data_IF_519793556692
#
_entry.id   IF_519793556692
#
_cell.length_a   1.000
_cell.length_b   1.000
_cell.length_c   1.000
_cell.angle_alpha   90.00
_cell.angle_beta   90.00
_cell.angle_gamma   90.00
#
_symmetry.space_group_name_H-M   'P 1'
#
loop_
_entity.id
_entity.type
_entity.pdbx_description
1 polymer ?
#
# COMPACT_ATOMS: atom_id res chain seq x y z
N UNK A 1 18.11 14.91 -15.15
CA UNK A 1 17.86 14.72 -16.57
C UNK A 1 16.50 15.30 -17.29
N UNK A 2 16.60 15.89 -18.36
CA UNK A 2 15.92 16.55 -19.18
C UNK A 2 15.07 15.81 -20.06
N UNK A 3 13.28 16.36 -20.01
CA UNK A 3 12.35 15.51 -20.47
C UNK A 3 12.84 14.90 -21.92
N UNK A 4 13.92 15.12 -22.48
CA UNK A 4 13.89 14.24 -23.66
C UNK A 4 14.49 12.81 -23.61
N UNK A 5 15.49 13.31 -22.29
CA UNK A 5 15.95 12.03 -21.99
C UNK A 5 14.92 10.91 -21.39
N UNK A 6 14.17 11.72 -20.33
CA UNK A 6 13.20 11.02 -19.68
C UNK A 6 12.18 10.15 -20.58
N UNK A 7 11.55 11.02 -21.99
CA UNK A 7 10.65 10.39 -22.21
C UNK A 7 11.52 9.36 -22.93
N UNK A 8 12.94 9.09 -23.69
CA UNK A 8 13.37 7.90 -24.14
C UNK A 8 13.51 6.97 -22.99
N UNK A 9 13.98 7.37 -22.43
CA UNK A 9 13.97 5.91 -20.78
C UNK A 9 12.53 5.50 -20.52
N UNK A 10 11.53 6.30 -20.62
CA UNK A 10 10.42 5.52 -20.46
C UNK A 10 10.10 4.42 -21.31
N UNK A 11 9.80 5.17 -22.85
CA UNK A 11 10.10 4.32 -24.33
C UNK A 11 10.29 3.57 -24.21
N UNK A 12 11.67 3.37 -23.44
CA UNK A 12 12.60 1.74 -23.11
C UNK A 12 11.81 1.00 -22.35
N UNK A 13 11.69 1.34 -21.58
CA UNK A 13 10.98 0.75 -20.61
C UNK A 13 10.01 0.52 -20.33
N UNK A 14 9.11 1.15 -21.33
CA UNK A 14 7.56 0.51 -21.08
C UNK A 14 6.77 -0.18 -22.51
N UNK A 15 7.80 0.08 -24.05
CA UNK A 15 7.27 -0.10 -25.17
C UNK A 15 6.90 0.91 -25.55
N UNK A 16 6.17 2.05 -24.66
CA UNK A 16 4.98 3.05 -25.40
C UNK A 16 5.92 4.53 -24.96
N UNK A 17 4.75 5.38 -25.85
CA UNK A 17 4.95 6.61 -25.13
C UNK A 17 4.48 7.34 -24.02
N UNK A 18 5.14 7.99 -22.88
CA UNK A 18 4.27 8.59 -22.12
C UNK A 18 3.33 9.33 -22.22
N UNK A 19 1.53 9.32 -21.77
CA UNK A 19 1.08 10.03 -21.90
C UNK A 19 0.90 11.40 -21.61
N UNK A 20 -0.02 12.43 -22.02
CA UNK A 20 0.30 13.85 -21.15
C UNK A 20 -0.01 13.94 -19.97
N UNK A 21 -0.64 13.07 -19.06
CA UNK A 21 -0.58 13.19 -17.58
C UNK A 21 0.59 12.49 -17.08
N UNK A 22 1.43 11.51 -17.62
CA UNK A 22 2.72 10.93 -16.93
C UNK A 22 3.74 12.16 -17.31
N UNK A 23 3.69 12.83 -18.36
CA UNK A 23 4.71 13.54 -18.79
C UNK A 23 4.32 14.96 -17.44
N UNK A 24 3.02 15.16 -16.99
CA UNK A 24 2.82 16.17 -16.34
C UNK A 24 3.12 15.81 -14.36
N UNK A 25 2.71 14.52 -14.38
CA UNK A 25 3.36 14.29 -13.20
C UNK A 25 4.89 14.30 -13.07
N UNK A 26 5.83 13.87 -14.07
CA UNK A 26 7.08 14.02 -14.08
C UNK A 26 7.78 14.79 -13.73
N UNK A 27 6.89 16.15 -14.29
CA UNK A 27 6.90 18.05 -14.17
C UNK A 27 7.38 17.99 -13.40
N UNK A 28 5.87 17.44 -12.34
CA UNK A 28 5.78 18.17 -11.19
C UNK A 28 6.43 17.62 -10.02
N UNK A 29 7.16 16.54 -10.01
CA UNK A 29 7.73 15.85 -9.19
C UNK A 29 9.15 15.75 -9.17
N UNK A 30 9.93 17.01 -9.94
CA UNK A 30 10.83 17.08 -9.69
C UNK A 30 11.75 15.48 -10.45
N UNK A 31 11.15 14.82 -10.82
CA UNK A 31 12.04 13.42 -11.25
C UNK A 31 13.07 14.03 -12.29
N UNK A 32 13.00 14.97 -12.78
CA UNK A 32 14.08 15.00 -14.00
C UNK A 32 15.38 15.60 -13.11
N UNK A 33 15.55 15.79 -11.83
CA UNK A 33 16.70 16.72 -11.31
C UNK A 33 17.28 15.34 -10.18
N UNK A 34 16.95 13.92 -9.90
CA UNK A 34 17.40 13.21 -8.60
C UNK A 34 17.33 12.31 -9.78
N UNK A 35 19.00 11.58 -9.63
CA UNK A 35 19.41 10.27 -10.62
C UNK A 35 19.02 9.24 -10.35
N UNK A 36 19.61 8.20 -11.32
CA UNK A 36 19.42 6.74 -11.67
C UNK A 36 20.10 5.90 -10.64
N UNK A 37 19.91 6.66 -9.15
CA UNK A 37 20.17 5.30 -8.61
C UNK A 37 19.35 4.20 -7.69
N UNK A 38 17.90 4.81 -7.65
CA UNK A 38 16.94 3.79 -7.07
C UNK A 38 16.05 2.97 -8.16
N UNK A 39 15.83 3.74 -9.39
CA UNK A 39 15.46 2.47 -10.68
C UNK A 39 16.29 1.10 -10.55
N UNK A 40 17.67 1.34 -10.34
CA UNK A 40 18.32 -0.20 -10.67
C UNK A 40 18.26 -1.05 -9.21
N UNK A 41 17.82 -0.95 -8.12
CA UNK A 41 16.91 -1.75 -7.31
C UNK A 41 15.69 -2.00 -7.51
N UNK A 42 14.83 -1.39 -8.09
CA UNK A 42 13.90 -1.95 -8.54
C UNK A 42 13.73 -2.79 -9.93
N UNK A 43 14.65 -2.48 -10.58
CA UNK A 43 15.35 -3.94 -11.44
C UNK A 43 15.58 -5.14 -11.31
N UNK A 44 16.34 -4.97 -10.21
CA UNK A 44 17.24 -5.62 -9.49
C UNK A 44 16.47 -6.75 -8.56
N UNK A 45 15.17 -6.49 -8.00
CA UNK A 45 14.24 -6.97 -7.57
C UNK A 45 13.34 -8.08 -8.75
N UNK A 46 12.79 -7.16 -9.26
CA UNK A 46 12.01 -7.72 -10.34
C UNK A 46 12.22 -8.32 -11.52
N UNK A 47 14.07 -8.70 -11.53
CA UNK A 47 14.60 -9.22 -11.94
C UNK A 47 15.32 -10.45 -11.63
N UNK A 48 15.45 -10.45 -9.92
CA UNK A 48 15.60 -11.50 -9.16
C UNK A 48 14.72 -12.63 -9.19
N UNK A 49 13.21 -12.16 -8.99
CA UNK A 49 12.19 -12.64 -9.09
C UNK A 49 11.83 -13.77 -10.22
N UNK A 50 12.11 -13.28 -11.33
CA UNK A 50 11.75 -13.54 -12.28
C UNK A 50 13.27 -15.13 -12.94
N UNK A 51 14.01 -14.97 -12.40
CA UNK A 51 15.07 -15.87 -12.68
C UNK A 51 14.96 -16.78 -11.81
N UNK A 52 14.67 -16.44 -10.18
CA UNK A 52 13.75 -17.39 -9.37
C UNK A 52 12.89 -18.53 -10.16
N UNK A 53 11.93 -17.99 -10.55
CA UNK A 53 10.59 -18.85 -11.28
C UNK A 53 11.11 -19.49 -12.53
N UNK A 54 12.30 -19.20 -13.43
CA UNK A 54 12.78 -19.74 -14.35
C UNK A 54 13.50 -21.23 -14.03
N UNK A 55 14.21 -20.85 -12.77
CA UNK A 55 15.14 -21.63 -12.32
C UNK A 55 14.16 -23.00 -11.84
N UNK A 56 13.29 -22.42 -11.26
CA UNK A 56 12.06 -23.71 -10.59
C UNK A 56 11.53 -24.24 -11.66
N UNK A 57 11.13 -23.59 -12.97
CA UNK A 57 10.49 -24.39 -13.99
C UNK A 57 11.55 -25.28 -14.80
N UNK A 58 12.69 -24.71 -14.87
CA UNK A 58 13.85 -25.66 -15.43
C UNK A 58 14.00 -26.89 -14.73
N UNK A 59 13.71 -27.19 -13.58
CA UNK A 59 14.09 -28.32 -12.95
C UNK A 59 13.12 -29.05 -12.65
N UNK A 60 11.76 -28.89 -12.80
CA UNK A 60 10.92 -29.57 -12.92
C UNK A 60 10.52 -30.57 -13.99
N UNK A 61 11.19 -29.97 -15.35
CA UNK A 61 11.54 -30.41 -16.53
C UNK A 61 12.47 -31.87 -16.88
N UNK A 62 13.56 -31.75 -16.24
CA UNK A 62 14.44 -32.60 -15.98
C UNK A 62 14.03 -34.00 -15.02
N UNK A 63 13.23 -34.02 -14.67
CA UNK A 63 13.12 -35.16 -13.77
C UNK A 63 11.67 -36.18 -14.75
N UNK A 64 11.49 -35.63 -16.25
CA UNK A 64 10.77 -37.14 -17.08
C UNK A 64 11.31 -37.11 -18.17
N UNK A 65 12.15 -38.30 -18.45
CA UNK A 65 12.74 -38.97 -19.45
C UNK A 65 13.72 -39.82 -20.01
N UNK A 66 14.13 -40.74 -18.89
CA UNK A 66 14.79 -41.47 -20.23
C UNK A 66 14.16 -42.77 -19.80
N UNK A 67 13.17 -43.71 -20.71
CA UNK A 67 12.80 -44.97 -20.03
C UNK A 67 13.18 -45.07 -22.25
N UNK A 68 14.85 -45.85 -22.10
CA UNK A 68 14.13 -46.56 -23.40
C UNK A 68 14.97 -48.10 -23.01
N UNK A 69 14.42 -48.68 -23.88
CA UNK A 69 14.78 -50.36 -23.90
C UNK A 69 15.76 -50.92 -24.68
N UNK A 70 16.53 -51.57 -24.82
CA UNK A 70 17.35 -52.69 -25.43
C UNK A 70 17.43 -53.98 -25.20
N UNK A 71 17.09 -55.19 -25.88
CA UNK A 71 16.81 -56.44 -25.71
C UNK A 71 17.95 -56.84 -26.18
N UNK A 72 18.12 -58.37 -25.72
CA UNK A 72 18.74 -59.06 -27.13
C UNK A 72 20.30 -59.30 -26.47
N UNK A 73 20.75 -60.65 -25.72
CA UNK A 73 20.98 -61.96 -26.41
C UNK A 73 22.11 -62.62 -25.28
N UNK A 74 21.90 -63.83 -24.94
CA UNK A 74 22.54 -65.58 -24.66
C UNK A 74 23.65 -65.23 -24.65
N UNK A 75 23.82 -65.84 -23.77
CA UNK A 75 24.60 -66.92 -23.58
C UNK A 75 25.73 -67.28 -21.85
N UNK A 76 25.25 -68.51 -21.46
CA UNK A 76 25.54 -69.44 -20.83
C UNK A 76 27.33 -69.71 -20.27
N UNK A 77 26.92 -69.48 -18.86
CA UNK A 77 28.00 -71.17 -18.48
C UNK A 77 28.24 -70.46 -17.03
N UNK A 78 27.58 -71.53 -16.10
CA UNK A 78 27.74 -72.04 -14.69
C UNK A 78 29.37 -71.40 -14.26
N UNK A 79 29.38 -70.85 -12.38
CA UNK A 79 29.80 -71.57 -11.65
C UNK A 79 29.69 -70.68 -10.41
N UNK A 80 28.94 -70.84 -9.28
CA UNK A 80 29.31 -70.75 -8.12
C UNK A 80 29.37 -69.73 -7.18
N UNK A 81 28.73 -69.09 -6.55
CA UNK A 81 28.71 -68.86 -4.91
C UNK A 81 29.35 -68.13 -4.27
N UNK A 82 28.99 -67.47 -3.40
CA UNK A 82 29.73 -66.36 -2.46
C UNK A 82 29.78 -65.13 -2.67
N UNK A 83 29.04 -64.28 -2.10
CA UNK A 83 28.84 -62.72 -1.76
C UNK A 83 27.86 -62.05 -1.90
N UNK A 84 26.78 -62.02 -2.10
CA UNK A 84 25.54 -61.19 -1.46
C UNK A 84 25.04 -60.71 -0.24
N UNK A 85 26.04 -60.10 0.51
CA UNK A 85 25.65 -59.42 1.35
C UNK A 85 26.31 -57.76 1.86
N UNK A 86 27.00 -57.38 0.68
CA UNK A 86 27.51 -55.71 0.78
C UNK A 86 26.71 -54.86 -0.24
N UNK A 87 26.17 -55.43 -1.00
CA UNK A 87 26.14 -54.56 -2.50
C UNK A 87 24.30 -54.14 -2.00
N UNK A 88 23.66 -54.58 -1.19
CA UNK A 88 22.57 -54.32 -0.29
C UNK A 88 22.53 -52.96 0.79
N UNK A 89 23.38 -52.74 1.32
CA UNK A 89 23.97 -51.91 2.59
C UNK A 89 24.48 -50.71 2.23
N UNK A 90 25.25 -50.80 0.92
CA UNK A 90 25.68 -49.66 0.30
C UNK A 90 24.60 -48.97 -0.49
N UNK A 91 23.61 -49.66 -0.96
CA UNK A 91 22.53 -48.57 -1.61
C UNK A 91 21.83 -48.06 -0.66
N UNK A 92 21.65 -48.58 0.42
CA UNK A 92 20.37 -48.33 1.90
C UNK A 92 20.93 -46.87 2.21
N UNK A 93 22.35 -46.87 2.63
CA UNK A 93 23.39 -45.87 2.71
C UNK A 93 23.08 -44.73 2.50
N UNK A 94 23.55 -45.10 0.90
CA UNK A 94 23.34 -44.15 0.06
C UNK A 94 22.06 -42.97 -0.14
N UNK A 95 20.60 -43.79 -0.24
CA UNK A 95 19.21 -43.17 -0.31
C UNK A 95 19.29 -42.52 0.99
N UNK A 96 19.48 -43.19 1.98
CA UNK A 96 19.53 -42.40 3.45
C UNK A 96 19.70 -40.91 3.48
N UNK A 97 21.20 -41.14 3.04
CA UNK A 97 21.55 -39.90 2.93
C UNK A 97 21.74 -38.84 1.93
N UNK A 98 20.57 -39.46 0.40
CA UNK A 98 20.40 -38.30 -0.09
C UNK A 98 18.89 -37.50 0.56
N UNK A 99 18.54 -38.42 1.34
CA UNK A 99 16.89 -38.48 1.78
C UNK A 99 17.38 -37.34 2.82
N UNK A 100 18.36 -37.23 3.44
CA UNK A 100 18.55 -36.22 4.92
C UNK A 100 19.30 -35.00 4.56
N UNK A 101 19.92 -34.84 3.04
CA UNK A 101 20.21 -34.03 2.34
C UNK A 101 18.93 -33.00 2.06
N UNK A 102 17.80 -33.69 1.61
CA UNK A 102 16.83 -32.73 0.99
C UNK A 102 16.10 -32.11 2.39
N UNK A 103 16.17 -33.29 2.92
CA UNK A 103 15.21 -32.70 4.27
C UNK A 103 15.72 -31.30 5.15
N UNK A 104 17.51 -31.74 5.13
CA UNK A 104 18.34 -30.26 5.41
C UNK A 104 17.85 -29.18 4.43
N UNK A 105 17.91 -29.63 3.05
CA UNK A 105 17.60 -28.09 2.10
C UNK A 105 16.25 -27.17 2.04
N UNK A 106 14.99 -28.67 2.68
CA UNK A 106 13.97 -28.01 2.61
C UNK A 106 13.45 -27.09 4.31
N UNK A 107 14.46 -27.41 5.40
CA UNK A 107 14.51 -26.68 6.64
C UNK A 107 15.21 -25.84 6.62
N UNK A 108 16.59 -25.74 5.16
CA UNK A 108 17.18 -23.99 5.37
C UNK A 108 15.87 -23.47 4.06
N UNK A 109 15.14 -23.68 3.43
CA UNK A 109 14.20 -22.96 2.97
C UNK A 109 12.95 -22.50 3.37
N UNK A 110 12.57 -23.08 4.87
CA UNK A 110 11.99 -22.85 5.72
C UNK A 110 12.37 -21.29 6.71
N UNK A 111 13.81 -21.51 6.99
CA UNK A 111 14.04 -20.38 7.52
C UNK A 111 14.58 -19.37 6.56
N UNK A 112 14.38 -19.87 5.36
CA UNK A 112 15.31 -18.59 3.90
C UNK A 112 13.39 -18.34 3.99
N UNK A 113 12.45 -18.29 4.20
CA UNK A 113 10.86 -18.25 3.64
C UNK A 113 10.51 -17.40 4.97
N UNK A 114 11.25 -17.55 6.06
CA UNK A 114 10.49 -17.04 7.64
C UNK A 114 11.25 -15.83 7.69
N UNK A 115 12.39 -15.53 7.08
CA UNK A 115 13.69 -14.27 7.31
C UNK A 115 12.56 -13.55 6.12
N UNK A 116 11.95 -13.57 4.80
CA UNK A 116 11.52 -12.75 3.95
C UNK A 116 9.78 -12.78 4.59
N UNK A 117 8.57 -13.51 5.24
CA UNK A 117 8.18 -13.28 6.38
C UNK A 117 8.01 -12.24 6.70
N UNK A 118 9.14 -11.84 7.87
CA UNK A 118 9.53 -10.98 8.62
C UNK A 118 9.34 -9.73 7.83
N UNK A 119 10.30 -9.72 6.97
CA UNK A 119 10.16 -8.55 6.18
C UNK A 119 8.99 -8.02 5.45
N UNK A 120 8.63 -9.06 4.95
CA UNK A 120 7.29 -8.08 4.38
C UNK A 120 6.36 -7.78 5.18
N UNK A 121 6.01 -8.45 6.16
CA UNK A 121 4.87 -8.18 7.65
C UNK A 121 5.57 -6.56 7.71
N UNK A 122 7.09 -6.61 8.19
CA UNK A 122 7.55 -4.84 8.55
C UNK A 122 7.25 -3.85 7.28
N UNK A 123 7.15 -4.59 6.42
CA UNK A 123 7.39 -3.18 5.44
C UNK A 123 5.52 -3.26 5.40
N UNK A 124 4.82 -4.38 5.28
CA UNK A 124 3.16 -4.16 5.19
C UNK A 124 2.86 -3.27 6.46
N UNK A 125 3.13 -3.27 7.61
CA UNK A 125 3.02 -2.70 8.36
C UNK A 125 3.25 -1.34 8.75
N UNK A 126 4.85 -1.16 8.08
CA UNK A 126 5.07 0.57 7.83
C UNK A 126 4.13 1.05 7.06
N UNK A 127 3.75 0.55 5.63
CA UNK A 127 2.94 0.94 4.48
C UNK A 127 1.43 1.34 5.53
N UNK A 128 1.02 0.55 5.97
CA UNK A 128 -0.21 0.96 7.12
C UNK A 128 -0.48 2.14 7.46
N UNK A 129 1.12 2.26 8.57
CA UNK A 129 1.20 3.01 8.99
C UNK A 129 1.46 4.62 8.48
N UNK A 130 2.26 4.61 7.25
CA UNK A 130 1.98 5.83 6.57
C UNK A 130 0.82 6.12 5.58
N UNK A 131 -0.26 5.26 5.49
CA UNK A 131 -1.18 5.42 4.99
C UNK A 131 -2.54 5.80 5.71
N UNK A 132 -2.45 5.30 7.05
CA UNK A 132 -2.94 5.40 8.53
C UNK A 132 -3.85 7.00 8.31
N UNK A 133 -5.23 6.73 8.11
CA UNK A 133 -5.45 8.22 8.35
C UNK A 133 -6.39 8.32 9.58
N UNK A 134 -6.07 9.95 10.36
CA UNK A 134 -6.62 9.57 11.57
C UNK A 134 -8.19 9.80 11.70
N UNK A 135 -8.95 9.54 12.58
CA UNK A 135 -10.53 9.73 12.77
C UNK A 135 -10.67 11.12 13.34
N UNK A 136 -11.54 11.85 13.43
CA UNK A 136 -11.70 13.06 14.15
C UNK A 136 -11.93 12.88 15.65
N UNK A 137 -10.94 13.67 16.48
CA UNK A 137 -10.98 13.57 17.89
C UNK A 137 -11.44 15.13 18.00
N UNK A 138 -13.00 15.14 18.59
CA UNK A 138 -14.16 16.58 18.70
C UNK A 138 -13.56 16.81 19.92
N UNK A 139 -13.00 16.06 21.11
CA UNK A 139 -12.47 16.61 22.32
C UNK A 139 -11.17 17.10 22.36
N UNK A 140 -10.37 16.57 21.24
CA UNK A 140 -8.74 16.82 21.30
C UNK A 140 -8.86 18.20 20.47
N UNK A 141 -9.54 18.16 18.98
CA UNK A 141 -9.81 19.64 18.50
C UNK A 141 -10.30 20.42 19.22
N UNK A 142 -11.81 20.58 20.26
CA UNK A 142 -11.99 21.36 21.28
C UNK A 142 -10.86 22.41 22.20
N UNK A 143 -9.87 20.94 22.18
CA UNK A 143 -8.80 21.40 23.05
C UNK A 143 -7.48 22.36 23.13
N UNK A 144 -8.05 22.43 21.05
CA UNK A 144 -6.78 22.88 20.19
C UNK A 144 -6.04 22.32 20.11
N UNK A 145 -5.70 20.72 20.29
CA UNK A 145 -5.24 19.72 19.00
C UNK A 145 -5.84 19.30 17.91
N UNK A 146 -5.01 19.75 16.58
CA UNK A 146 -5.59 20.25 15.14
C UNK A 146 -4.98 19.24 14.26
N UNK A 147 -4.40 17.87 15.29
CA UNK A 147 -3.76 16.74 14.98
C UNK A 147 -4.41 15.68 13.99
N UNK A 148 -5.48 15.62 14.50
CA UNK A 148 -6.85 15.02 14.11
C UNK A 148 -7.51 15.07 12.61
N UNK A 149 -7.31 16.76 12.40
CA UNK A 149 -7.69 17.15 11.21
C UNK A 149 -6.19 16.84 9.91
N UNK A 150 -5.41 16.68 10.55
CA UNK A 150 -4.04 16.42 9.01
C UNK A 150 -4.48 15.79 7.72
N UNK A 151 -4.05 16.15 6.69
CA UNK A 151 -4.16 15.84 5.33
C UNK A 151 -5.06 16.44 4.48
N UNK A 152 -5.23 16.05 4.08
CA UNK A 152 -5.78 16.70 2.17
C UNK A 152 -7.65 16.42 2.44
N UNK A 153 -8.31 17.89 2.25
CA UNK A 153 -10.02 17.65 2.31
C UNK A 153 -10.10 18.43 1.01
N UNK A 154 -11.09 17.67 0.11
CA UNK A 154 -11.75 18.06 -1.31
C UNK A 154 -13.32 18.17 -0.79
N UNK A 155 -14.09 19.20 -1.46
CA UNK A 155 -15.01 19.35 -1.84
C UNK A 155 -15.58 19.00 -2.86
N UNK A 156 -16.75 18.49 -3.64
CA UNK A 156 -17.31 18.15 -4.59
C UNK A 156 -17.54 19.06 -5.64
N UNK A 157 -17.00 20.74 -5.47
CA UNK A 157 -17.07 21.96 -6.04
C UNK A 157 -15.48 21.99 -6.53
N UNK A 158 -14.72 21.20 -5.97
CA UNK A 158 -13.15 21.09 -6.43
C UNK A 158 -12.40 21.90 -5.35
N UNK A 159 -12.88 22.88 -4.59
CA UNK A 159 -12.47 23.14 -3.52
C UNK A 159 -11.43 22.24 -2.43
N UNK A 160 -10.09 22.97 -1.86
CA UNK A 160 -8.92 21.97 -1.19
C UNK A 160 -8.86 22.67 -0.15
N UNK A 161 -8.52 21.67 1.34
CA UNK A 161 -7.68 21.94 2.16
C UNK A 161 -6.73 20.87 2.54
N UNK A 162 -5.19 21.45 2.40
CA UNK A 162 -4.30 20.25 2.82
C UNK A 162 -3.99 21.07 4.06
N UNK A 163 -4.52 20.52 5.38
CA UNK A 163 -4.39 20.81 6.59
C UNK A 163 -3.09 20.26 7.01
N UNK A 164 -2.28 21.31 7.92
CA UNK A 164 -0.66 20.66 8.49
C UNK A 164 -1.22 20.46 9.81
N UNK A 165 -0.70 19.74 10.72
CA UNK A 165 -0.23 19.56 12.35
C UNK A 165 -0.90 20.85 13.00
N UNK A 166 0.36 21.47 12.74
CA UNK A 166 0.62 22.95 13.15
C UNK A 166 -0.87 23.95 12.99
N UNK A 167 -1.94 23.34 12.52
CA UNK A 167 -3.25 24.05 12.11
C UNK A 167 -3.08 25.12 10.94
N UNK A 168 -2.13 24.99 10.07
CA UNK A 168 -1.55 26.02 8.94
C UNK A 168 -2.82 24.92 7.44
N UNK A 169 -2.93 25.84 7.08
CA UNK A 169 -3.25 24.98 6.10
C UNK A 169 -3.32 25.71 4.34
N UNK A 170 -3.14 24.93 3.42
CA UNK A 170 -2.68 25.16 2.20
C UNK A 170 -4.31 25.15 1.75
N UNK A 171 -5.19 26.53 1.24
CA UNK A 171 -6.50 26.41 0.71
C UNK A 171 -6.65 26.68 -0.78
N UNK A 172 -7.00 25.85 -1.01
CA UNK A 172 -7.30 26.49 -2.77
C UNK A 172 -9.40 26.10 -2.63
N UNK A 173 -9.65 27.70 -3.65
CA UNK A 173 -10.66 27.74 -3.88
C UNK A 173 -11.23 28.30 -5.29
N UNK A 174 -12.50 27.69 -5.75
CA UNK A 174 -12.54 27.77 -7.24
C UNK A 174 -13.98 28.90 -6.89
N UNK A 175 -14.04 29.83 -8.07
CA UNK A 175 -15.41 31.00 -7.75
C UNK A 175 -14.92 31.13 -9.09
N UNK A 176 -16.36 31.34 -9.95
CA UNK A 176 -16.42 31.46 -11.49
C UNK A 176 -15.69 30.90 -12.18
N UNK A 177 -15.34 29.80 -12.12
CA UNK A 177 -13.93 28.94 -12.71
C UNK A 177 -12.21 29.68 -12.57
N UNK A 178 -12.33 30.86 -11.23
CA UNK A 178 -11.01 30.98 -11.19
C UNK A 178 -10.63 30.53 -10.15
N UNK A 179 -9.25 29.87 -10.52
CA UNK A 179 -8.66 29.29 -8.89
C UNK A 179 -8.11 30.78 -8.05
N UNK A 180 -8.03 30.20 -6.86
CA UNK A 180 -7.31 30.97 -5.60
C UNK A 180 -6.70 29.99 -4.93
N UNK A 181 -5.76 30.26 -4.59
CA UNK A 181 -4.35 30.00 -3.44
C UNK A 181 -4.40 30.94 -2.38
N UNK A 182 -4.63 30.20 -1.19
CA UNK A 182 -3.85 31.24 0.25
C UNK A 182 -4.06 30.21 1.07
N UNK A 183 -2.63 30.81 2.39
CA UNK A 183 -2.59 30.00 3.43
C UNK A 183 -3.51 30.72 4.60
N UNK A 184 -4.17 29.99 5.19
CA UNK A 184 -5.39 30.26 6.46
C UNK A 184 -4.87 29.69 7.34
N UNK A 185 -4.50 30.22 8.89
CA UNK A 185 -4.64 29.49 10.03
C UNK A 185 -5.80 29.12 10.34
N UNK A 186 -5.70 27.76 11.45
CA UNK A 186 -6.64 27.26 11.92
C UNK A 186 -6.40 27.62 13.07
N UNK A 187 -7.84 28.03 14.51
CA UNK A 187 -7.57 27.62 16.11
C UNK A 187 -8.85 27.35 16.65
N UNK A 188 -8.80 26.81 17.65
CA UNK A 188 -10.44 26.28 17.88
C UNK A 188 -11.00 27.79 18.42
N UNK A 189 -12.32 27.46 18.12
CA UNK A 189 -13.25 28.62 18.24
C UNK A 189 -13.24 28.99 19.88
N UNK A 190 -13.51 30.48 20.46
CA UNK A 190 -13.98 30.45 21.90
C UNK A 190 -15.03 29.73 22.60
N UNK A 191 -16.18 29.66 21.48
CA UNK A 191 -17.21 29.43 21.53
C UNK A 191 -17.44 28.26 20.72
N UNK A 192 -18.15 27.09 21.32
CA UNK A 192 -18.64 25.92 20.11
C UNK A 192 -19.98 26.37 20.05
N UNK A 193 -20.63 25.37 19.19
CA UNK A 193 -21.87 25.68 18.54
C UNK A 193 -22.51 24.78 19.72
N UNK A 194 -23.46 25.23 20.86
CA UNK A 194 -24.27 24.35 21.86
C UNK A 194 -25.49 23.37 20.87
N UNK A 195 -25.67 23.42 19.82
CA UNK A 195 -27.00 23.20 18.97
C UNK A 195 -26.40 22.03 18.44
N UNK A 196 -24.91 21.91 18.22
CA UNK A 196 -24.33 20.73 17.78
C UNK A 196 -23.03 20.03 18.92
N UNK A 197 -22.72 19.94 19.63
CA UNK A 197 -22.11 19.79 20.91
C UNK A 197 -21.40 18.40 20.51
N UNK A 198 -21.89 17.57 19.43
CA UNK A 198 -20.65 16.54 18.42
C UNK A 198 -19.83 16.80 17.89
N UNK A 199 -19.66 18.19 17.77
CA UNK A 199 -18.65 18.94 16.58
C UNK A 199 -17.95 19.58 17.33
N UNK A 200 -16.92 20.29 16.52
CA UNK A 200 -15.68 21.22 16.97
C UNK A 200 -16.11 22.39 16.28
N UNK A 201 -16.14 23.47 16.22
CA UNK A 201 -16.24 24.81 15.98
C UNK A 201 -14.80 25.28 15.87
N UNK A 202 -13.79 25.78 15.05
CA UNK A 202 -12.47 26.17 14.49
C UNK A 202 -12.30 27.80 13.61
N UNK A 203 -12.08 28.59 14.34
CA UNK A 203 -12.08 29.82 13.92
C UNK A 203 -10.71 29.96 12.73
N UNK A 204 -10.77 30.10 11.69
CA UNK A 204 -10.19 30.26 10.18
C UNK A 204 -9.84 31.84 10.05
N UNK A 205 -8.61 32.10 9.33
CA UNK A 205 -8.71 33.27 8.82
C UNK A 205 -7.39 33.09 7.72
N UNK A 206 -7.83 34.00 6.58
CA UNK A 206 -7.01 34.19 5.35
C UNK A 206 -5.27 34.78 6.16
N UNK A 207 -4.24 34.28 6.02
CA UNK A 207 -2.72 34.83 6.44
C UNK A 207 -2.72 36.23 5.54
N UNK A 208 -2.07 37.52 7.03
CA UNK A 208 -1.74 38.50 6.19
C UNK A 208 -2.87 39.31 5.30
N UNK A 209 -3.93 38.85 5.67
CA UNK A 209 -5.33 39.42 4.98
C UNK A 209 -6.01 40.43 6.36
N UNK A 210 -6.49 41.81 6.17
CA UNK A 210 -7.21 42.20 7.34
C UNK A 210 -8.83 42.55 7.25
N UNK A 211 -8.78 41.49 6.52
CA UNK A 211 -10.29 40.73 6.68
C UNK A 211 -10.96 38.90 6.24
N UNK A 212 -11.89 38.79 6.39
CA UNK A 212 -11.41 37.55 5.75
C UNK A 212 -11.82 35.89 7.10
N UNK A 213 -12.23 36.29 8.14
CA UNK A 213 -12.40 35.12 9.02
C UNK A 213 -13.49 35.03 8.69
N UNK A 214 -13.68 33.13 9.18
CA UNK A 214 -14.54 32.38 9.01
C UNK A 214 -14.61 31.08 9.72
N UNK A 215 -15.43 30.55 9.54
CA UNK A 215 -15.14 28.78 10.75
C UNK A 215 -15.67 27.94 9.74
N UNK A 216 -14.40 26.91 10.09
CA UNK A 216 -14.44 25.33 9.54
C UNK A 216 -15.39 24.99 10.82
N UNK A 217 -16.31 24.08 10.65
CA UNK A 217 -17.02 23.03 11.81
C UNK A 217 -16.48 21.47 11.15
N UNK A 218 -15.66 21.24 12.26
CA UNK A 218 -15.52 19.46 12.34
C UNK A 218 -16.57 18.54 12.69
N UNK A 219 -17.21 17.78 12.02
CA UNK A 219 -18.28 16.57 12.18
C UNK A 219 -17.76 15.87 12.00
N UNK A 220 -17.87 14.52 12.76
CA UNK A 220 -17.35 13.65 12.98
C UNK A 220 -18.13 12.25 11.94
N UNK A 221 -18.30 11.31 11.47
CA UNK A 221 -19.08 10.46 10.62
C UNK A 221 -20.55 9.83 11.80
N UNK A 222 -21.39 9.84 11.33
CA UNK A 222 -22.92 9.48 11.77
C UNK A 222 -23.82 10.48 12.66
N UNK A 223 -22.72 11.99 12.81
CA UNK A 223 -23.55 13.28 13.13
C UNK A 223 -23.77 13.87 11.83
N UNK A 224 -25.19 14.27 12.37
CA UNK A 224 -26.04 14.64 11.60
C UNK A 224 -25.99 16.76 12.12
N UNK A 225 -26.05 17.43 11.36
CA UNK A 225 -25.67 19.39 11.63
C UNK A 225 -27.16 19.29 12.23
N UNK A 226 -27.58 20.27 13.30
CA UNK A 226 -28.74 20.19 13.51
C UNK A 226 -29.59 21.61 12.41
N UNK A 227 -30.52 21.31 12.08
CA UNK A 227 -31.35 22.55 10.89
C UNK A 227 -30.92 23.73 11.29
N UNK A 228 -31.31 24.65 10.38
CA UNK A 228 -31.50 26.08 10.34
C UNK A 228 -32.14 26.60 10.89
N UNK A 229 -32.95 27.82 12.00
CA UNK A 229 -33.76 27.96 12.66
C UNK A 229 -34.93 27.90 12.82
N UNK A 230 -35.32 28.32 11.37
CA UNK A 230 -36.80 28.18 10.73
C UNK A 230 -36.87 26.62 10.17
N UNK A 231 -35.99 25.50 10.63
CA UNK A 231 -35.84 24.09 10.36
C UNK A 231 -36.16 23.48 8.92
N UNK A 232 -36.20 24.30 7.82
CA UNK A 232 -36.14 24.69 6.60
C UNK A 232 -34.64 23.88 5.93
N UNK A 233 -33.77 24.48 6.30
CA UNK A 233 -32.32 24.14 5.78
C UNK A 233 -32.24 23.25 6.14
N UNK A 234 -31.57 22.29 6.36
CA UNK A 234 -31.31 20.94 6.70
C UNK A 234 -29.58 20.43 6.49
N UNK A 235 -28.68 19.37 7.01
CA UNK A 235 -27.84 18.89 6.38
C UNK A 235 -28.16 18.22 5.29
N UNK A 236 -27.62 17.73 4.24
CA UNK A 236 -27.68 17.14 2.91
C UNK A 236 -26.41 16.46 2.43
N UNK A 237 -25.40 16.74 3.26
CA UNK A 237 -24.17 15.80 3.27
C UNK A 237 -23.89 14.58 3.44
N UNK A 238 -23.30 13.81 3.02
CA UNK A 238 -22.61 12.34 3.33
C UNK A 238 -22.70 12.63 4.73
N UNK A 239 -23.52 11.78 5.59
CA UNK A 239 -23.29 11.46 6.86
C UNK A 239 -22.50 10.18 7.36
N UNK A 240 -21.94 9.50 6.74
CA UNK A 240 -21.27 8.45 6.30
C UNK A 240 -20.32 8.83 6.75
N UNK A 241 -19.63 10.00 6.42
CA UNK A 241 -18.37 10.19 6.32
C UNK A 241 -18.00 11.20 7.13
N UNK A 242 -16.51 11.67 7.77
CA UNK A 242 -16.01 12.38 8.46
C UNK A 242 -15.92 14.17 7.50
N UNK A 243 -16.63 15.08 8.04
CA UNK A 243 -16.56 16.33 7.17
C UNK A 243 -16.09 17.70 7.80
N UNK A 244 -15.82 18.44 6.48
CA UNK A 244 -15.86 19.83 7.16
C UNK A 244 -16.76 21.06 6.88
N UNK A 245 -17.47 21.10 7.06
CA UNK A 245 -18.30 22.59 6.52
C UNK A 245 -17.27 23.66 6.69
N UNK A 246 -17.66 25.29 5.99
CA UNK A 246 -16.63 26.28 5.59
C UNK A 246 -17.35 27.48 5.23
N UNK A 247 -17.29 28.12 5.85
CA UNK A 247 -18.13 29.71 6.13
C UNK A 247 -18.14 30.61 7.05
N UNK A 248 -18.78 31.32 7.01
CA UNK A 248 -19.19 32.61 7.74
C UNK A 248 -20.73 32.74 8.49
N UNK A 249 -21.61 31.92 7.73
CA UNK A 249 -23.11 31.50 8.01
C UNK A 249 -23.26 29.59 8.51
N UNK A 250 -23.88 30.02 9.44
CA UNK A 250 -24.52 28.46 9.50
C UNK A 250 -25.28 27.52 8.43
N UNK A 251 -26.34 29.03 7.80
CA UNK A 251 -27.29 28.12 7.23
C UNK A 251 -27.07 27.86 5.72
N UNK A 252 -25.64 29.12 5.55
CA UNK A 252 -24.96 29.00 3.71
C UNK A 252 -24.25 27.97 4.15
N UNK A 253 -23.86 27.35 5.00
CA UNK A 253 -22.78 26.38 4.66
C UNK A 253 -23.41 24.81 4.66
N UNK A 254 -25.03 24.66 5.49
CA UNK A 254 -25.82 23.80 4.73
C UNK A 254 -26.42 23.54 3.66
N UNK A 255 -26.95 24.83 3.16
CA UNK A 255 -27.53 25.02 2.08
C UNK A 255 -26.51 24.71 0.90
N UNK A 256 -25.32 24.63 1.14
CA UNK A 256 -23.90 24.00 -0.31
C UNK A 256 -23.87 22.57 0.17
N UNK A 257 -24.32 21.34 -0.10
CA UNK A 257 -23.51 20.21 0.05
C UNK A 257 -22.56 19.93 -0.24
N UNK A 258 -22.30 20.87 -1.75
CA UNK A 258 -20.94 20.62 -2.98
C UNK A 258 -19.81 21.42 -2.44
N UNK A 259 -19.97 22.49 -1.42
CA UNK A 259 -18.79 23.28 -0.84
C UNK A 259 -18.68 21.94 0.33
N UNK A 260 -18.92 21.19 0.76
CA UNK A 260 -18.59 20.25 1.81
C UNK A 260 -17.56 19.49 1.62
N UNK A 261 -16.26 19.59 2.26
CA UNK A 261 -14.95 19.44 2.33
C UNK A 261 -15.10 17.94 2.75
N UNK A 262 -14.94 16.45 2.38
CA UNK A 262 -14.82 15.59 2.83
C UNK A 262 -12.91 15.03 2.59
N UNK A 263 -12.31 14.17 3.40
CA UNK A 263 -11.20 13.90 3.61
C UNK A 263 -11.07 12.60 2.29
N UNK A 264 -10.18 13.07 1.91
CA UNK A 264 -9.27 12.43 0.61
C UNK A 264 -8.37 11.06 1.29
N UNK A 265 -9.09 10.17 0.73
CA UNK A 265 -8.67 8.61 1.15
C UNK A 265 -7.14 8.76 0.48
N UNK A 266 -5.72 8.22 1.36
CA UNK A 266 -4.98 7.94 0.92
C UNK A 266 -5.07 6.95 -0.49
N UNK A 267 -3.98 7.13 -1.25
CA UNK A 267 -3.89 5.51 -2.11
C UNK A 267 -3.16 4.89 -1.13
N UNK A 268 -3.72 3.08 -1.21
CA UNK A 268 -3.51 2.25 -0.62
C UNK A 268 -3.23 1.50 -1.30
N UNK A 269 -2.80 1.00 -2.93
CA UNK A 269 -2.43 0.21 -3.77
C UNK A 269 -0.84 -0.34 -3.30
N UNK A 270 0.25 0.62 -2.31
CA UNK A 270 1.10 0.09 -2.37
C UNK A 270 0.71 -1.09 -1.03
N UNK A 271 -0.24 -0.77 -0.18
CA UNK A 271 -0.14 -1.95 1.27
C UNK A 271 -1.01 -3.09 0.15
N UNK A 272 -2.01 -2.88 -0.38
CA UNK A 272 -2.27 -4.12 -1.10
C UNK A 272 -1.48 -4.94 -1.80
N UNK A 273 -0.58 -4.59 -2.65
CA UNK A 273 0.52 -5.38 -3.27
C UNK A 273 1.57 -5.96 -2.38
N UNK A 274 2.21 -5.15 -1.32
CA UNK A 274 2.47 -5.91 0.11
C UNK A 274 1.72 -6.59 0.40
N UNK A 275 0.47 -6.78 0.97
CA UNK A 275 -0.21 -7.56 1.28
C UNK A 275 -0.16 -9.23 0.43
N UNK A 276 -0.36 -8.61 -0.65
CA UNK A 276 -0.73 -9.71 -1.47
C UNK A 276 0.50 -10.23 -1.36
N UNK A 277 1.77 -10.02 -1.75
CA UNK A 277 3.22 -10.65 -1.23
C UNK A 277 3.58 -11.33 -0.34
N UNK A 278 3.17 -10.61 0.87
CA UNK A 278 2.89 -11.63 2.12
C UNK A 278 2.29 -13.02 2.07
N UNK A 279 0.87 -12.76 1.45
CA UNK A 279 0.18 -13.72 1.43
C UNK A 279 0.91 -15.20 0.59
N UNK A 280 1.35 -14.63 -0.34
CA UNK A 280 2.04 -15.69 -1.03
C UNK A 280 3.11 -16.18 -0.78
N UNK A 281 4.02 -15.54 -0.03
CA UNK A 281 5.47 -16.11 0.91
C UNK A 281 4.49 -16.99 1.96
N UNK A 282 3.61 -16.79 2.60
CA UNK A 282 2.96 -17.49 3.40
C UNK A 282 2.41 -18.48 2.98
N UNK A 283 2.02 -18.97 1.82
CA UNK A 283 1.01 -20.07 1.19
C UNK A 283 2.33 -21.08 -0.12
N UNK A 284 3.81 -20.63 0.06
CA UNK A 284 4.88 -21.43 -0.07
C UNK A 284 5.62 -22.12 0.80
N UNK A 285 5.49 -21.24 2.21
CA UNK A 285 6.21 -21.55 2.94
C UNK A 285 5.02 -22.71 3.96
N UNK A 286 4.23 -22.52 3.79
CA UNK A 286 3.15 -24.05 3.95
C UNK A 286 3.63 -25.24 3.05
N UNK A 287 3.25 -24.85 1.65
CA UNK A 287 4.05 -25.86 0.64
C UNK A 287 5.43 -26.73 0.78
N UNK A 288 6.57 -26.00 1.52
CA UNK A 288 7.55 -26.37 1.61
C UNK A 288 7.26 -27.18 2.91
N UNK A 289 6.56 -26.35 3.88
CA UNK A 289 6.55 -27.19 5.47
C UNK A 289 5.58 -28.68 5.24
N UNK A 290 5.13 -28.50 4.61
CA UNK A 290 3.98 -29.72 3.95
C UNK A 290 4.73 -31.04 3.51
N UNK A 291 5.77 -30.60 2.76
CA UNK A 291 6.54 -31.11 1.71
C UNK A 291 7.76 -32.29 2.68
N UNK A 292 7.88 -31.15 3.67
CA UNK A 292 8.87 -31.72 5.14
C UNK A 292 8.51 -32.81 5.80
N UNK A 293 7.06 -32.57 6.19
CA UNK A 293 6.39 -33.55 6.88
C UNK A 293 6.35 -34.82 6.48
N UNK A 294 6.17 -34.58 5.21
CA UNK A 294 5.48 -35.72 4.16
C UNK A 294 7.04 -36.44 4.51
N UNK A 295 8.07 -35.81 4.34
CA UNK A 295 8.91 -36.35 4.46
C UNK A 295 9.77 -37.58 5.30
N UNK A 296 9.65 -36.63 6.52
CA UNK A 296 10.00 -37.40 7.83
C UNK A 296 8.79 -38.08 8.29
N UNK A 297 7.83 -38.46 8.36
CA UNK A 297 6.89 -39.30 8.22
C UNK A 297 6.98 -40.62 7.36
N UNK A 298 7.91 -40.45 6.23
CA UNK A 298 8.04 -41.72 5.60
C UNK A 298 9.38 -42.82 5.80
N UNK A 299 9.91 -42.18 7.50
CA UNK A 299 10.96 -42.57 8.08
C UNK A 299 10.16 -43.50 9.58
#
# INVERSE_FOLDING_TARGET
MNKKEWVKQFEEANGRKPTASELAEAQSTKKFARGAKNIKIYIGIVLGILVTLILVSVFSHSLIGKKESNQASSAVSTTESTSQSSTNQGKIDAADKDKQEEIQKLKNQLTDFDTKITEAEALVSKSKKETAVPKLDIEAIKNNDLSSLEGTWRSQSGNEYIIKNSGEVDATWFTNDQKYESVVGLKVSKGQDSRNPETASISAWVKDSVAGGFVVVAVPSGVVMQPGDDGKITDKSNHAEERLFSGQQYEAMLMKPEDVYYRVKPDTSKVEEEEKNLSQLQAEREAIKSSLESKEKKN
#
